data_IF_504599209647
#
_entry.id   IF_504599209647
#
_cell.length_a   1.000
_cell.length_b   1.000
_cell.length_c   1.000
_cell.angle_alpha   90.00
_cell.angle_beta   90.00
_cell.angle_gamma   90.00
#
_symmetry.space_group_name_H-M   'P 1'
#
loop_
_entity.id
_entity.type
_entity.pdbx_description
1 polymer ?
#
# COMPACT_ATOMS: atom_id res chain seq x y z
N UNK A 1 -18.21 -16.19 -3.24
CA UNK A 1 -18.59 -14.93 -2.57
C UNK A 1 -17.16 -14.66 -2.45
N UNK A 2 -16.56 -13.89 -2.27
CA UNK A 2 -14.94 -12.96 -2.07
C UNK A 2 -15.11 -12.40 -0.46
N UNK A 3 -15.33 -13.44 0.39
CA UNK A 3 -14.77 -12.77 1.94
C UNK A 3 -13.92 -12.39 2.26
N UNK A 4 -12.94 -11.53 1.24
CA UNK A 4 -11.85 -10.78 1.21
C UNK A 4 -12.14 -10.08 2.83
N UNK A 5 -10.90 -9.73 3.51
CA UNK A 5 -10.54 -8.95 4.65
C UNK A 5 -10.19 -7.73 4.01
N UNK A 6 -11.51 -6.25 4.43
CA UNK A 6 -11.20 -4.91 3.99
C UNK A 6 -10.29 -4.45 4.78
N UNK A 7 -9.33 -3.77 4.54
CA UNK A 7 -8.09 -3.24 4.90
C UNK A 7 -7.64 -1.70 4.55
N UNK A 8 -7.14 -0.95 5.34
CA UNK A 8 -6.60 0.42 4.67
C UNK A 8 -5.59 0.65 5.51
N UNK A 9 -4.18 1.12 4.73
CA UNK A 9 -3.27 1.58 5.05
C UNK A 9 -3.15 2.36 6.38
N UNK A 10 -2.69 2.15 7.86
CA UNK A 10 -2.61 2.38 9.22
C UNK A 10 -1.44 3.42 8.87
N UNK A 11 -0.42 3.17 8.39
CA UNK A 11 1.01 3.73 8.04
C UNK A 11 2.28 2.73 7.51
N UNK A 12 3.22 2.96 7.58
CA UNK A 12 4.44 3.10 7.84
C UNK A 12 5.89 2.93 9.02
N UNK A 13 5.92 1.71 9.18
CA UNK A 13 7.09 1.88 10.71
C UNK A 13 8.37 0.98 10.00
N UNK A 14 9.80 1.63 10.99
CA UNK A 14 10.71 1.11 10.20
C UNK A 14 11.09 -0.30 11.73
N UNK A 15 11.68 -1.00 10.78
CA UNK A 15 11.99 -2.35 11.70
C UNK A 15 13.65 -1.62 12.68
N UNK A 16 14.02 -1.61 13.42
CA UNK A 16 14.35 -1.34 14.57
C UNK A 16 15.81 -1.37 14.12
N UNK A 17 15.81 -3.00 13.90
CA UNK A 17 17.45 -3.40 13.62
C UNK A 17 18.00 -2.79 12.22
N UNK A 18 17.04 -3.04 10.99
CA UNK A 18 17.45 -3.01 9.34
C UNK A 18 17.02 -1.66 9.12
N UNK A 19 16.35 -0.76 10.08
CA UNK A 19 15.46 0.26 9.07
C UNK A 19 14.82 0.20 8.20
N UNK A 20 14.61 -1.46 7.51
CA UNK A 20 13.60 -1.59 6.67
C UNK A 20 12.02 -1.52 6.93
N UNK A 21 11.61 -0.07 5.87
CA UNK A 21 9.91 0.04 6.21
C UNK A 21 8.88 -1.02 5.96
N UNK A 22 8.33 -1.51 6.81
CA UNK A 22 7.22 -1.99 7.27
C UNK A 22 5.96 -1.14 7.09
N UNK A 23 5.29 -1.81 5.99
CA UNK A 23 4.02 -1.07 5.64
C UNK A 23 2.76 -1.70 6.55
N UNK A 24 1.83 -1.17 7.16
CA UNK A 24 0.69 -1.97 7.92
C UNK A 24 -0.67 -1.73 7.70
N UNK A 25 -1.09 -2.69 7.03
CA UNK A 25 -2.55 -2.64 6.81
C UNK A 25 -3.54 -3.14 7.94
N UNK A 26 -4.39 -2.40 8.27
CA UNK A 26 -4.96 -2.51 9.24
C UNK A 26 -6.72 -2.61 8.88
N UNK A 27 -7.64 -3.74 9.17
CA UNK A 27 -8.33 -4.48 9.70
C UNK A 27 -9.27 -3.34 10.32
N UNK A 28 -10.30 -2.53 9.60
CA UNK A 28 -11.10 -1.47 10.73
C UNK A 28 -11.70 -2.20 11.70
N UNK A 29 -12.10 -1.35 12.79
CA UNK A 29 -12.54 -1.87 14.29
C UNK A 29 -11.79 -2.88 15.11
N UNK A 30 -10.62 -3.10 14.16
CA UNK A 30 -10.12 -4.02 15.10
C UNK A 30 -8.71 -3.96 15.66
N UNK A 31 -7.80 -4.69 16.52
CA UNK A 31 -6.42 -4.33 16.38
C UNK A 31 -5.85 -5.25 15.88
N UNK A 32 -6.22 -5.87 14.25
CA UNK A 32 -5.45 -6.69 13.45
C UNK A 32 -4.95 -5.47 12.49
N UNK A 33 -3.57 -6.09 12.29
CA UNK A 33 -3.07 -5.69 11.19
C UNK A 33 -2.08 -6.67 10.29
N UNK A 34 -2.26 -5.89 9.09
CA UNK A 34 -1.00 -7.01 8.36
C UNK A 34 0.19 -6.39 8.15
N UNK A 35 1.85 -6.90 8.48
CA UNK A 35 3.41 -6.29 8.24
C UNK A 35 3.25 -6.96 6.76
N UNK A 36 3.53 -5.71 5.96
CA UNK A 36 4.41 -5.83 5.27
C UNK A 36 5.70 -5.36 4.91
N UNK A 37 6.57 -6.02 4.48
CA UNK A 37 7.84 -5.41 4.54
C UNK A 37 8.42 -5.15 3.27
N UNK A 38 8.83 -3.54 2.95
CA UNK A 38 8.52 -2.74 1.57
C UNK A 38 9.96 -2.18 1.52
N UNK A 39 10.40 -1.71 0.19
CA UNK A 39 11.65 -1.02 -0.09
C UNK A 39 11.67 0.60 0.62
N UNK A 40 12.86 1.43 0.29
CA UNK A 40 12.30 2.72 1.22
C UNK A 40 11.51 3.83 0.02
N UNK A 41 12.26 3.43 -1.39
CA UNK A 41 11.62 4.21 -2.17
C UNK A 41 9.97 3.50 -2.57
N UNK A 42 9.47 3.24 -2.20
CA UNK A 42 8.26 2.39 -2.05
C UNK A 42 7.72 2.91 -1.06
N UNK A 43 8.09 2.83 -0.16
CA UNK A 43 7.24 3.50 1.40
C UNK A 43 7.60 4.66 1.13
N UNK A 44 8.34 5.86 0.49
CA UNK A 44 8.09 7.00 0.57
C UNK A 44 6.96 7.43 -0.64
N UNK A 45 7.27 6.72 -1.62
CA UNK A 45 5.65 7.05 -3.10
C UNK A 45 4.26 6.89 -1.78
N UNK A 46 4.61 5.48 -0.78
CA UNK A 46 2.92 5.40 -0.42
C UNK A 46 2.85 6.77 0.87
N UNK A 47 4.00 6.80 1.63
CA UNK A 47 3.82 7.75 2.49
C UNK A 47 3.49 9.33 1.66
N UNK A 48 3.95 9.45 0.68
CA UNK A 48 3.48 10.83 0.00
C UNK A 48 1.92 11.30 -0.17
N UNK A 49 1.73 9.85 -1.08
CA UNK A 49 -0.01 9.77 -1.44
C UNK A 49 -0.73 9.56 -0.02
N UNK A 50 -0.54 8.85 1.04
CA UNK A 50 -1.53 9.33 2.08
C UNK A 50 -1.16 10.52 2.39
N UNK A 51 -0.36 11.26 2.70
CA UNK A 51 0.00 13.10 3.02
C UNK A 51 -1.07 13.62 2.06
N UNK A 52 -1.59 12.95 0.96
CA UNK A 52 -1.69 14.10 -0.07
C UNK A 52 -1.31 15.00 -1.08
N UNK A 53 0.16 14.97 -0.71
CA UNK A 53 0.66 15.57 -1.54
C UNK A 53 1.18 15.30 -2.87
N UNK A 54 0.97 16.39 -3.77
CA UNK A 54 1.11 16.92 -5.10
C UNK A 54 2.51 17.23 -5.82
N UNK A 55 3.33 16.31 -6.28
CA UNK A 55 4.53 16.29 -6.63
C UNK A 55 4.31 17.57 -8.39
N UNK A 56 4.96 18.35 -8.71
CA UNK A 56 4.87 19.45 -9.91
C UNK A 56 4.92 18.80 -10.60
N UNK A 57 5.46 17.22 -11.00
CA UNK A 57 5.22 16.44 -12.34
C UNK A 57 5.06 15.02 -11.67
N UNK A 58 4.21 14.29 -12.33
CA UNK A 58 4.09 13.32 -11.87
C UNK A 58 5.03 11.94 -11.52
N UNK A 59 5.13 11.70 -10.61
CA UNK A 59 6.45 10.64 -10.44
C UNK A 59 5.69 8.72 -10.72
N UNK A 60 6.42 8.17 -10.21
CA UNK A 60 6.16 6.74 -11.20
C UNK A 60 4.38 6.03 -11.31
N UNK A 61 3.86 6.14 -10.07
CA UNK A 61 2.54 6.03 -9.44
C UNK A 61 2.08 7.10 -10.24
N UNK A 62 1.56 7.95 -10.06
CA UNK A 62 1.24 9.18 -10.36
C UNK A 62 0.97 9.16 -11.82
N UNK A 63 2.18 8.72 -12.64
CA UNK A 63 2.06 8.48 -14.11
C UNK A 63 1.11 7.29 -13.97
N UNK A 64 1.25 6.23 -13.45
CA UNK A 64 1.01 4.90 -14.17
C UNK A 64 -1.05 5.61 -13.66
N UNK A 65 -1.47 6.01 -12.74
CA UNK A 65 -2.92 6.20 -12.85
C UNK A 65 -3.00 7.42 -13.83
N UNK A 66 -2.19 8.45 -14.31
CA UNK A 66 -3.02 9.49 -15.32
C UNK A 66 -3.05 8.04 -16.89
N UNK A 67 -1.96 7.48 -17.17
CA UNK A 67 -1.77 6.30 -17.99
C UNK A 67 -3.55 5.34 -17.99
N UNK A 68 -3.30 4.84 -16.70
CA UNK A 68 -4.82 4.34 -17.03
C UNK A 68 -6.19 4.94 -16.76
N UNK A 69 -6.00 6.36 -16.28
CA UNK A 69 -7.30 7.62 -16.72
C UNK A 69 -7.64 7.54 -17.90
N UNK A 70 -6.05 7.84 -18.93
CA UNK A 70 -6.11 8.31 -20.09
C UNK A 70 -6.50 7.27 -21.19
N UNK A 71 -6.98 5.66 -20.68
CA UNK A 71 -7.42 4.65 -21.24
C UNK A 71 -8.72 4.92 -21.23
N UNK A 72 -9.52 5.35 -20.56
CA UNK A 72 -10.96 5.30 -19.77
C UNK A 72 -11.15 4.20 -19.15
N UNK A 73 -9.82 3.55 -17.91
CA UNK A 73 -10.02 2.68 -17.24
C UNK A 73 -9.95 3.52 -15.37
N UNK A 74 -10.21 2.79 -14.92
CA UNK A 74 -10.27 2.95 -13.45
C UNK A 74 -9.57 1.67 -12.54
N UNK A 75 -9.11 1.92 -11.40
CA UNK A 75 -8.93 0.63 -10.20
C UNK A 75 -10.01 0.38 -9.68
N UNK A 76 -10.85 -0.52 -9.35
CA UNK A 76 -11.84 -1.17 -8.98
C UNK A 76 -11.16 -1.68 -7.46
N UNK A 77 -9.98 -2.28 -7.37
CA UNK A 77 -9.73 -2.84 -6.40
C UNK A 77 -8.30 -3.40 -6.89
N UNK A 78 -7.61 -3.84 -5.34
CA UNK A 78 -5.83 -3.96 -5.08
C UNK A 78 -6.34 -5.61 -4.12
N UNK A 79 -5.96 -6.18 -4.07
CA UNK A 79 -6.18 -7.53 -3.27
C UNK A 79 -4.46 -7.90 -3.17
N UNK A 80 -4.11 -8.60 -1.46
CA UNK A 80 -3.04 -8.75 -1.70
C UNK A 80 -3.68 -10.50 -1.05
N UNK A 81 -3.18 -11.30 -2.26
CA UNK A 81 -3.17 -12.24 -2.56
C UNK A 81 -2.75 -13.69 -2.09
N UNK A 82 -1.53 -13.68 -1.81
CA UNK A 82 -0.64 -14.89 -1.52
C UNK A 82 0.86 -14.68 -0.91
N UNK A 83 0.79 -15.41 -0.30
CA UNK A 83 2.48 -15.41 0.74
C UNK A 83 3.44 -16.52 0.31
N UNK A 84 4.01 -16.62 -0.85
CA UNK A 84 5.74 -17.53 -1.25
C UNK A 84 6.81 -17.41 -0.52
N UNK A 85 7.39 -18.02 0.29
CA UNK A 85 8.84 -17.97 0.77
C UNK A 85 9.16 -16.02 1.33
N UNK A 86 8.01 -15.83 2.46
CA UNK A 86 8.31 -14.72 2.61
C UNK A 86 7.76 -13.25 1.75
N UNK A 87 7.72 -13.89 0.47
CA UNK A 87 7.26 -12.76 -1.07
C UNK A 87 5.85 -12.83 -1.13
N UNK A 88 5.04 -11.99 -0.64
CA UNK A 88 4.07 -11.11 -1.04
C UNK A 88 3.33 -11.10 -2.60
N UNK A 89 2.30 -11.66 -2.22
CA UNK A 89 1.49 -11.07 -4.12
C UNK A 89 0.61 -10.29 -4.38
N UNK A 90 0.10 -9.35 -5.07
CA UNK A 90 -0.89 -9.00 -5.25
C UNK A 90 -1.58 -8.79 -5.98
N UNK A 91 -2.54 -8.54 -7.04
CA UNK A 91 -3.51 -8.26 -7.64
C UNK A 91 -4.02 -6.97 -7.75
N UNK A 92 -4.15 -6.11 -9.35
CA UNK A 92 -4.86 -4.62 -9.08
C UNK A 92 -5.86 -5.34 -10.39
N UNK A 93 -6.84 -4.77 -10.16
CA UNK A 93 -8.41 -5.05 -11.25
C UNK A 93 -8.49 -3.46 -11.97
N UNK A 94 -8.06 -3.51 -12.82
CA UNK A 94 -9.28 -2.64 -12.96
C UNK A 94 -10.70 -2.71 -14.33
N UNK A 95 -11.17 -1.74 -13.97
CA UNK A 95 -12.35 -1.79 -14.73
C UNK A 95 -12.35 -0.88 -16.18
N UNK A 96 -12.64 -1.35 -16.95
CA UNK A 96 -12.22 -0.83 -19.16
C UNK A 96 -13.78 -1.00 -19.08
N UNK A 97 -13.44 -0.49 -20.63
CA UNK A 97 -14.72 -0.22 -21.28
C UNK A 97 -15.38 -1.60 -21.81
N UNK A 98 -14.51 -2.46 -22.05
CA UNK A 98 -14.51 -3.86 -22.28
C UNK A 98 -14.84 -5.12 -21.03
N UNK A 99 -14.75 -4.25 -20.09
CA UNK A 99 -14.57 -5.16 -18.83
C UNK A 99 -13.67 -5.57 -18.02
N UNK A 100 -13.25 -6.23 -17.07
CA UNK A 100 -12.32 -6.23 -15.99
C UNK A 100 -11.72 -7.01 -16.44
N UNK A 101 -9.91 -5.91 -15.81
CA UNK A 101 -8.61 -7.02 -16.40
C UNK A 101 -8.06 -7.17 -15.34
N UNK A 102 -7.46 -8.22 -14.71
CA UNK A 102 -6.80 -8.46 -13.47
C UNK A 102 -5.06 -8.41 -13.89
N UNK A 103 -4.49 -7.87 -13.19
CA UNK A 103 -2.54 -7.67 -13.56
C UNK A 103 -1.89 -8.30 -12.23
N UNK A 104 -1.16 -9.04 -12.51
CA UNK A 104 -0.03 -9.32 -10.95
C UNK A 104 0.80 -7.96 -11.09
N UNK A 105 0.95 -7.89 -9.27
CA UNK A 105 1.52 -6.40 -8.69
C UNK A 105 2.62 -7.16 -7.51
N UNK A 106 3.42 -6.01 -7.48
CA UNK A 106 3.90 -6.11 -6.15
C UNK A 106 3.06 -5.66 -5.12
N UNK A 107 2.89 -5.84 -3.56
CA UNK A 107 1.99 -5.37 -3.06
C UNK A 107 2.40 -3.61 -2.48
N UNK A 108 3.55 -3.19 -2.65
CA UNK A 108 3.66 -1.96 -2.64
C UNK A 108 3.11 -1.09 -3.68
N UNK A 109 3.17 -1.89 -4.94
CA UNK A 109 3.04 -0.85 -6.27
C UNK A 109 1.11 -0.93 -5.90
N UNK A 110 0.72 -1.98 -5.75
CA UNK A 110 -0.89 -1.77 -5.68
C UNK A 110 -1.52 -1.09 -4.69
N UNK A 111 -0.52 -0.74 -3.19
CA UNK A 111 -1.27 -0.06 -2.63
C UNK A 111 -0.71 1.36 -2.93
N UNK A 112 0.05 1.62 -3.34
CA UNK A 112 0.66 3.39 -4.19
C UNK A 112 -0.40 3.70 -4.77
N UNK A 113 -0.95 2.41 -5.85
CA UNK A 113 -1.63 2.93 -6.96
C UNK A 113 -3.55 3.22 -5.81
N UNK A 114 -3.95 2.32 -4.92
CA UNK A 114 -4.86 2.10 -4.62
C UNK A 114 -4.99 3.49 -3.38
N UNK A 115 -4.33 3.70 -3.20
CA UNK A 115 -4.48 5.28 -1.89
C UNK A 115 -4.69 6.64 -3.14
N UNK A 116 -3.69 6.47 -4.29
CA UNK A 116 -4.13 7.54 -5.26
C UNK A 116 -5.52 7.77 -5.61
N UNK A 117 -5.86 6.71 -6.51
CA UNK A 117 -7.12 6.77 -6.81
C UNK A 117 -8.49 5.84 -5.74
N UNK A 118 -8.10 5.89 -4.79
CA UNK A 118 -8.83 5.84 -3.32
C UNK A 118 -9.94 4.50 -4.01
N UNK A 119 -9.22 3.65 -4.14
CA UNK A 119 -9.76 2.17 -4.43
C UNK A 119 -10.13 1.33 -3.42
N UNK A 120 -10.70 0.47 -3.62
CA UNK A 120 -10.84 -0.52 -2.48
C UNK A 120 -9.47 -1.59 -1.93
N UNK A 121 -8.53 -1.50 -0.77
CA UNK A 121 -7.74 -3.06 -0.63
C UNK A 121 -7.84 -4.22 0.12
N UNK A 122 -8.20 -5.08 -0.12
CA UNK A 122 -8.49 -5.98 0.43
C UNK A 122 -7.16 -7.23 0.61
N UNK A 123 -7.15 -8.19 1.57
CA UNK A 123 -6.69 -9.18 1.51
C UNK A 123 -7.07 -10.06 1.87
N UNK A 124 -6.77 -11.83 1.15
CA UNK A 124 -7.04 -13.10 1.14
C UNK A 124 -7.09 -13.64 3.05
N UNK A 125 -8.14 -14.14 3.16
CA UNK A 125 -8.74 -14.08 4.32
C UNK A 125 -7.59 -15.34 5.15
N UNK A 126 -7.60 -16.33 4.55
CA UNK A 126 -6.37 -17.03 5.24
C UNK A 126 -5.22 -16.50 5.64
N UNK A 127 -4.84 -15.95 4.46
CA UNK A 127 -3.30 -15.07 4.52
C UNK A 127 -3.27 -13.87 5.71
N UNK A 128 -4.83 -13.24 5.36
CA UNK A 128 -4.65 -12.41 6.98
C UNK A 128 -4.92 -12.91 8.29
N UNK A 129 -5.93 -14.01 8.19
CA UNK A 129 -5.54 -14.93 9.17
C UNK A 129 -4.43 -15.40 9.92
N UNK A 130 -3.53 -15.84 9.53
CA UNK A 130 -2.39 -16.83 9.65
C UNK A 130 -1.40 -15.31 9.90
N UNK A 131 -1.21 -14.57 9.20
CA UNK A 131 0.05 -13.62 9.03
C UNK A 131 -0.09 -12.13 10.08
N UNK A 132 -1.57 -11.55 10.38
CA UNK A 132 -1.75 -10.79 11.02
C UNK A 132 -1.02 -11.00 12.42
N UNK A 133 -1.34 -9.93 12.79
CA UNK A 133 -0.43 -8.97 14.06
C UNK A 133 -1.66 -8.23 15.35
N UNK A 134 -1.06 -8.57 15.91
CA UNK A 134 -2.29 -7.57 17.13
C UNK A 134 -1.36 -6.08 17.37
N UNK A 135 -1.97 -5.18 17.01
CA UNK A 135 -1.20 -3.68 18.08
C UNK A 135 -2.27 -3.11 18.52
N UNK A 136 -1.60 -3.09 19.89
CA UNK A 136 -2.45 -1.90 20.80
C UNK A 136 -1.59 -0.69 21.20
N UNK A 137 -2.39 0.24 20.85
CA UNK A 137 -2.55 1.55 20.26
C UNK A 137 -1.17 2.60 20.56
N UNK A 138 -0.52 2.15 21.46
CA UNK A 138 0.47 2.54 22.24
C UNK A 138 2.17 2.96 21.13
N UNK A 139 1.89 2.06 19.96
CA UNK A 139 2.79 2.56 18.99
C UNK A 139 2.71 3.24 17.71
N UNK A 140 1.66 4.43 18.10
CA UNK A 140 1.29 5.80 16.97
C UNK A 140 2.72 6.43 17.10
N UNK A 141 3.52 6.32 18.41
CA UNK A 141 4.62 7.36 17.99
C UNK A 141 5.70 6.80 17.07
N UNK A 142 5.99 5.35 16.31
CA UNK A 142 6.95 4.85 15.88
C UNK A 142 6.63 5.36 14.35
N UNK A 143 5.25 4.99 14.19
CA UNK A 143 4.23 5.68 12.75
C UNK A 143 4.84 7.26 12.51
N UNK A 144 4.35 7.44 13.38
CA UNK A 144 4.78 9.31 13.35
C UNK A 144 6.08 9.70 13.25
N UNK A 145 7.43 9.02 13.81
CA UNK A 145 8.89 8.66 13.99
C UNK A 145 9.12 8.62 12.20
N UNK A 146 8.31 7.54 11.44
CA UNK A 146 8.75 7.40 10.14
C UNK A 146 8.19 8.48 9.13
N UNK A 147 6.89 8.98 9.64
CA UNK A 147 6.54 10.11 8.87
C UNK A 147 7.41 11.43 9.01
N UNK A 148 8.11 11.58 10.41
CA UNK A 148 8.89 12.86 10.41
C UNK A 148 10.47 12.29 9.71
N UNK A 149 10.64 11.40 9.67
CA UNK A 149 11.93 10.61 8.77
C UNK A 149 11.58 11.23 7.40
N UNK A 150 10.48 10.83 7.01
CA UNK A 150 10.16 10.96 5.47
C UNK A 150 9.74 12.36 4.81
N UNK A 151 9.21 13.29 6.09
CA UNK A 151 9.05 14.75 5.73
C UNK A 151 10.86 15.68 6.06
N UNK A 152 11.73 15.22 6.43
CA UNK A 152 13.00 15.09 6.22
C UNK A 152 13.92 14.83 5.14
N UNK A 153 13.26 14.42 4.67
CA UNK A 153 13.67 13.69 2.96
C UNK A 153 13.41 14.98 1.92
N UNK A 154 14.17 15.23 1.45
CA UNK A 154 14.07 15.92 0.41
C UNK A 154 13.32 15.23 -0.94
N UNK A 155 12.44 15.33 -2.09
CA UNK A 155 12.44 14.75 -3.31
C UNK A 155 13.55 14.23 -4.16
N UNK A 156 14.78 15.67 -3.89
CA UNK A 156 15.95 15.95 -5.07
C UNK A 156 17.04 14.68 -3.95
N UNK A 157 16.78 14.06 -3.11
CA UNK A 157 17.90 13.08 -2.60
C UNK A 157 17.02 11.76 -2.66
N UNK A 158 16.32 11.42 -3.83
CA UNK A 158 15.59 10.13 -4.48
C UNK A 158 15.99 9.88 -6.32
N UNK A 159 16.59 11.52 -6.86
CA UNK A 159 16.78 11.69 -8.08
C UNK A 159 18.27 10.75 -8.64
#
# INVERSE_FOLDING_TARGET
MNNNVIVEVSGIRLEEDSETPIMLLHEPETSRFLPIWIGTIEAVSIAYAQEGYVHPRPQTHDLLIDIIESLNASISEVCITDIQDKTYYAEITLSTIEGSVTLSSRPSDAIALAIRSNSKITVNPDLFNQNSIILIEDNNQEIKEFIEFIDDISPDDFV
#
